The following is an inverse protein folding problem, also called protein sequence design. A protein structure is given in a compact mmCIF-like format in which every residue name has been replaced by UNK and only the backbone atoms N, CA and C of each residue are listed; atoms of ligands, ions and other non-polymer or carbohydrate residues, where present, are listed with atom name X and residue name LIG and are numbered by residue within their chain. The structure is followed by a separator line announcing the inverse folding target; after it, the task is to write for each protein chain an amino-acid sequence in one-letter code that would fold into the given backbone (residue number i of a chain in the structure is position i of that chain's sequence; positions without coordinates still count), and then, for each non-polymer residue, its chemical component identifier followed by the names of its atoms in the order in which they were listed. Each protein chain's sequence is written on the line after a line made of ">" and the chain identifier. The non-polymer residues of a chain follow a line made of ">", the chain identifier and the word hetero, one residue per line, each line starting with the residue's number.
data_IF_615043248672
#
_entry.id   IF_615043248672
#
_cell.length_a   1.000
_cell.length_b   1.000
_cell.length_c   1.000
_cell.angle_alpha   90.00
_cell.angle_beta   90.00
_cell.angle_gamma   90.00
#
_symmetry.space_group_name_H-M   'P 1'
#
loop_
_entity.id
_entity.type
_entity.pdbx_description
1 polymer ?
#
# COMPACT_ATOMS: atom_id res chain seq x y z
N UNK A 1 -0.85 -9.52 -40.60
CA UNK A 1 -2.21 -9.37 -41.23
C UNK A 1 -2.78 -8.15 -40.38
N UNK A 2 -3.24 -7.34 -41.12
CA UNK A 2 -4.35 -6.29 -40.70
C UNK A 2 -5.74 -6.54 -40.47
N UNK A 3 -6.33 -6.91 -39.31
CA UNK A 3 -7.78 -6.93 -39.07
C UNK A 3 -8.68 -6.29 -39.95
N UNK A 4 -9.69 -6.78 -41.12
CA UNK A 4 -10.45 -6.18 -41.66
C UNK A 4 -11.63 -5.73 -41.21
N UNK A 5 -11.34 -4.51 -40.60
CA UNK A 5 -12.68 -3.90 -39.85
C UNK A 5 -13.47 -3.13 -40.77
N UNK A 6 -14.90 -3.50 -40.42
CA UNK A 6 -16.20 -3.73 -40.99
C UNK A 6 -17.14 -2.18 -40.23
N UNK A 7 -17.27 -1.34 -41.05
CA UNK A 7 -17.78 0.25 -40.32
C UNK A 7 -19.02 -0.72 -39.66
N UNK A 8 -19.20 0.23 -38.42
CA UNK A 8 -20.12 -0.51 -37.29
C UNK A 8 -19.91 -1.06 -36.25
N UNK A 9 -18.66 -1.83 -36.38
CA UNK A 9 -18.47 -2.76 -34.87
C UNK A 9 -17.97 -1.69 -33.76
N UNK A 10 -18.27 -2.22 -32.85
CA UNK A 10 -17.41 -1.64 -31.38
C UNK A 10 -16.72 -1.83 -31.54
N UNK A 11 -15.61 -1.53 -30.97
CA UNK A 11 -14.12 -1.75 -30.30
C UNK A 11 -13.44 -1.36 -29.09
N UNK A 12 -13.03 -1.82 -28.10
CA UNK A 12 -12.38 -1.49 -26.97
C UNK A 12 -11.00 -1.50 -27.44
N UNK A 13 -10.02 -0.22 -26.96
CA UNK A 13 -9.38 -0.06 -27.05
C UNK A 13 -8.39 -0.07 -25.88
N UNK A 14 -6.97 -0.25 -25.90
CA UNK A 14 -6.10 0.21 -24.47
C UNK A 14 -5.40 1.11 -24.68
N UNK A 15 -5.00 2.66 -24.49
CA UNK A 15 -4.48 3.78 -24.48
C UNK A 15 -3.22 3.49 -23.46
N UNK A 16 -1.68 3.40 -23.71
CA UNK A 16 -1.23 3.20 -23.07
C UNK A 16 0.52 4.88 -23.53
N UNK A 17 0.48 5.53 -22.66
CA UNK A 17 0.86 7.19 -22.12
C UNK A 17 2.39 7.12 -22.31
N UNK A 18 2.68 6.23 -21.32
CA UNK A 18 3.80 6.37 -20.85
C UNK A 18 4.76 4.64 -20.24
N UNK A 19 5.83 4.30 -20.17
CA UNK A 19 6.55 2.93 -19.85
C UNK A 19 7.83 3.89 -19.04
N UNK A 20 7.91 2.88 -17.90
CA UNK A 20 8.83 3.47 -16.75
C UNK A 20 9.74 1.36 -17.36
N UNK A 21 11.05 1.74 -16.86
CA UNK A 21 11.82 0.02 -16.86
C UNK A 21 12.74 0.36 -15.50
N UNK A 22 12.57 -0.73 -14.87
CA UNK A 22 13.64 -1.28 -13.80
C UNK A 22 12.95 -0.73 -12.76
N UNK A 23 11.72 -0.85 -12.60
CA UNK A 23 10.70 -0.18 -11.19
C UNK A 23 10.62 -0.84 -10.50
N UNK A 24 10.17 -0.95 -8.76
CA UNK A 24 9.86 -1.59 -7.69
C UNK A 24 8.06 -1.66 -8.40
N UNK A 25 7.32 -2.90 -8.48
CA UNK A 25 6.04 -2.54 -9.05
C UNK A 25 5.46 -3.13 -7.99
N UNK A 26 4.14 -2.41 -7.36
CA UNK A 26 3.45 -3.57 -6.04
C UNK A 26 1.78 -3.58 -6.81
N UNK A 27 0.92 -4.50 -6.41
CA UNK A 27 0.05 -4.57 -6.55
C UNK A 27 -1.16 -3.29 -6.02
N UNK A 28 -2.30 -2.83 -7.07
CA UNK A 28 -2.76 -1.80 -6.60
C UNK A 28 -3.25 -2.12 -4.81
N UNK A 29 -3.64 -3.65 -4.87
CA UNK A 29 -4.18 -4.10 -3.68
C UNK A 29 -3.40 -3.80 -2.45
N UNK A 30 -2.35 -3.60 -2.63
CA UNK A 30 -1.48 -3.24 -1.29
C UNK A 30 -1.34 -2.10 -1.20
N UNK A 31 -1.57 -0.81 -1.57
CA UNK A 31 -1.54 0.30 -1.74
C UNK A 31 -2.94 0.95 -0.65
N UNK A 32 -2.97 1.94 0.14
CA UNK A 32 -3.84 2.11 0.82
C UNK A 32 -3.32 4.07 1.03
N UNK A 33 -4.86 4.78 1.74
CA UNK A 33 -4.77 5.73 2.27
C UNK A 33 -5.15 6.11 2.98
N UNK A 34 -3.85 6.86 4.26
CA UNK A 34 -4.50 6.30 5.93
C UNK A 34 -4.11 8.37 6.05
N UNK A 35 -4.75 8.19 6.97
CA UNK A 35 -4.17 9.66 8.01
C UNK A 35 -3.29 9.64 8.93
N UNK A 36 -2.09 9.81 8.79
CA UNK A 36 -1.15 9.83 9.62
C UNK A 36 -1.15 10.52 11.11
N UNK A 37 -1.67 11.43 10.99
CA UNK A 37 -2.64 12.58 12.13
C UNK A 37 -2.90 11.47 13.09
N UNK A 38 -3.61 10.80 12.37
CA UNK A 38 -4.71 9.85 13.54
C UNK A 38 -3.83 8.67 13.26
N UNK A 39 -3.03 8.20 13.19
CA UNK A 39 -2.50 6.90 13.00
C UNK A 39 -1.58 7.01 14.34
N UNK A 40 -1.02 8.27 14.56
CA UNK A 40 0.09 8.95 15.58
C UNK A 40 -0.92 8.56 16.43
N UNK A 41 -1.70 9.60 16.65
CA UNK A 41 -2.10 9.40 17.84
C UNK A 41 -2.89 8.18 18.46
N UNK A 42 -3.41 7.20 17.51
CA UNK A 42 -4.07 6.01 18.15
C UNK A 42 -2.19 5.46 18.72
N UNK A 43 -1.15 5.38 17.85
CA UNK A 43 -0.27 4.94 18.59
C UNK A 43 0.15 5.70 19.77
N UNK A 44 -0.09 6.86 19.93
CA UNK A 44 0.54 7.44 21.53
C UNK A 44 -0.19 7.36 22.48
N UNK A 45 -1.56 6.81 22.28
CA UNK A 45 -2.37 6.38 23.50
C UNK A 45 -2.34 4.98 23.31
N UNK A 46 -2.09 4.54 22.93
CA UNK A 46 -2.07 2.56 23.30
C UNK A 46 -0.58 2.71 23.42
N UNK A 47 0.65 3.54 23.61
CA UNK A 47 1.89 3.53 24.66
C UNK A 47 1.32 4.18 25.76
N UNK A 48 0.77 5.12 25.96
CA UNK A 48 0.62 6.02 27.00
C UNK A 48 -0.20 4.09 28.14
N UNK A 49 -0.88 3.75 27.53
CA UNK A 49 -1.67 2.61 27.83
C UNK A 49 -0.64 1.43 28.74
N UNK A 50 0.15 0.97 27.79
CA UNK A 50 0.77 -0.62 27.98
C UNK A 50 2.23 0.28 28.70
N UNK A 51 2.82 1.06 28.20
CA UNK A 51 4.15 1.81 28.94
C UNK A 51 4.08 3.06 30.13
N UNK A 52 3.74 2.96 31.69
CA UNK A 52 4.06 3.97 32.47
C UNK A 52 5.07 5.18 32.58
N UNK A 53 5.67 5.42 31.55
CA UNK A 53 6.89 6.50 31.82
C UNK A 53 6.76 7.51 30.24
N UNK A 54 6.77 8.51 30.73
CA UNK A 54 6.75 9.90 30.81
C UNK A 54 7.78 9.95 30.15
N UNK A 55 8.15 9.02 28.62
CA UNK A 55 9.49 9.75 27.89
C UNK A 55 8.93 9.39 26.69
N UNK A 56 7.58 9.55 26.18
CA UNK A 56 7.77 10.09 24.95
C UNK A 56 7.81 10.94 23.92
N UNK A 57 8.54 10.90 23.63
CA UNK A 57 8.66 12.79 22.86
C UNK A 57 7.85 13.16 22.00
N UNK A 58 6.77 12.76 22.17
CA UNK A 58 5.31 12.98 21.12
C UNK A 58 4.34 13.27 21.94
N UNK A 59 3.50 14.10 22.61
CA UNK A 59 2.58 14.30 23.05
C UNK A 59 1.26 14.19 21.89
N UNK A 60 -0.02 13.75 22.54
CA UNK A 60 -0.65 13.63 21.86
C UNK A 60 -1.23 14.88 20.96
N UNK A 61 -1.32 15.94 21.99
CA UNK A 61 -1.63 17.74 22.02
C UNK A 61 -0.49 18.13 20.83
N UNK A 62 0.57 17.46 20.87
CA UNK A 62 1.15 18.20 19.68
C UNK A 62 0.95 18.00 18.24
N UNK A 63 0.14 16.84 18.33
CA UNK A 63 -0.17 16.38 16.45
C UNK A 63 -1.42 17.25 16.23
N UNK A 64 -1.19 17.90 14.82
CA UNK A 64 -2.16 18.56 13.87
C UNK A 64 -3.31 18.09 14.35
N UNK A 65 -4.67 18.46 14.07
CA UNK A 65 -5.69 18.35 14.29
C UNK A 65 -6.53 18.13 12.59
N UNK A 66 -5.76 18.64 11.59
CA UNK A 66 -5.86 18.27 10.16
C UNK A 66 -5.69 17.30 9.96
N UNK A 67 -5.91 16.49 8.48
CA UNK A 67 -5.74 15.12 8.20
C UNK A 67 -4.82 15.46 7.24
N UNK A 68 -3.55 14.31 7.50
CA UNK A 68 -2.43 14.17 6.59
C UNK A 68 -2.57 12.84 5.83
N UNK A 69 -3.37 12.97 4.63
CA UNK A 69 -3.97 11.66 3.79
C UNK A 69 -2.57 10.93 3.15
N UNK A 70 -2.10 10.20 3.76
CA UNK A 70 -0.93 9.65 2.61
C UNK A 70 -0.83 8.47 2.37
N UNK A 71 0.09 7.82 1.13
CA UNK A 71 -0.13 6.71 0.96
C UNK A 71 0.77 5.71 1.85
N UNK A 72 0.51 4.71 2.02
CA UNK A 72 0.93 3.85 3.22
C UNK A 72 0.19 2.57 2.39
N UNK A 73 2.21 1.13 2.58
CA UNK A 73 2.12 -0.19 2.35
C UNK A 73 2.33 -0.66 3.89
N UNK A 74 2.18 -1.65 3.83
CA UNK A 74 2.00 -2.65 4.61
C UNK A 74 3.22 -3.50 4.41
N UNK A 75 4.30 -4.28 5.17
CA UNK A 75 5.36 -4.88 4.49
C UNK A 75 5.68 -5.45 6.19
N UNK A 76 5.81 -7.27 5.81
CA UNK A 76 6.08 -8.20 6.91
C UNK A 76 7.44 -7.78 7.33
N UNK A 77 7.41 -7.32 9.14
CA UNK A 77 9.00 -7.67 9.06
C UNK A 77 8.69 -8.72 10.29
N UNK A 78 9.35 -9.42 10.50
CA UNK A 78 9.27 -10.68 11.69
C UNK A 78 8.07 -11.09 12.06
N UNK A 79 6.98 -11.14 10.94
CA UNK A 79 5.92 -11.55 10.78
C UNK A 79 4.99 -10.65 11.30
N UNK A 80 5.53 -9.29 11.76
CA UNK A 80 4.25 -8.16 12.13
C UNK A 80 4.51 -7.29 11.07
N UNK A 81 3.37 -6.60 10.86
CA UNK A 81 3.09 -5.78 9.51
C UNK A 81 3.18 -4.24 10.24
N UNK A 82 3.97 -3.97 9.41
CA UNK A 82 5.05 -2.81 9.13
C UNK A 82 4.83 -1.50 8.23
N UNK A 83 3.91 -0.84 9.09
CA UNK A 83 3.31 0.32 7.79
C UNK A 83 4.19 1.54 7.71
N UNK A 84 4.65 1.86 6.40
CA UNK A 84 5.37 2.75 5.18
C UNK A 84 4.48 3.62 4.91
N UNK A 85 4.81 5.06 4.56
CA UNK A 85 4.91 5.60 3.79
C UNK A 85 5.56 5.82 2.56
N UNK A 86 5.07 6.01 1.01
CA UNK A 86 5.36 5.29 -0.12
C UNK A 86 4.97 6.56 -0.92
N UNK A 87 6.08 6.73 -1.96
CA UNK A 87 5.67 7.67 -3.10
C UNK A 87 5.27 7.08 -4.18
N UNK A 88 4.23 6.53 -4.89
CA UNK A 88 3.77 6.03 -6.01
C UNK A 88 3.93 7.36 -7.31
N UNK A 89 4.57 6.40 -8.53
CA UNK A 89 4.63 7.14 -9.42
C UNK A 89 3.69 6.32 -10.93
N UNK A 90 3.85 5.74 -11.80
CA UNK A 90 2.88 5.68 -12.80
C UNK A 90 2.54 4.52 -12.64
N UNK A 91 0.95 4.24 -12.97
CA UNK A 91 0.25 2.67 -12.53
C UNK A 91 -0.25 2.49 -14.24
N UNK A 92 -0.27 1.02 -13.76
CA UNK A 92 -1.66 0.03 -14.76
C UNK A 92 -3.01 -0.03 -14.13
N UNK A 93 -3.76 -1.17 -14.44
CA UNK A 93 -5.04 -1.66 -14.45
C UNK A 93 -4.50 -2.61 -12.98
N UNK A 94 -3.11 -2.97 -12.65
CA UNK A 94 -2.77 -4.09 -11.81
C UNK A 94 -1.52 -3.81 -10.60
N UNK A 95 -1.26 -2.88 -11.39
CA UNK A 95 0.15 -2.18 -10.40
C UNK A 95 0.24 -1.28 -10.24
N UNK A 96 1.13 -0.86 -9.30
CA UNK A 96 1.60 0.55 -8.99
C UNK A 96 2.92 0.76 -9.21
N UNK A 97 3.69 1.78 -9.77
CA UNK A 97 5.05 1.77 -9.31
C UNK A 97 5.62 2.56 -8.12
N UNK A 98 6.21 2.55 -7.92
CA UNK A 98 7.09 2.80 -6.28
C UNK A 98 8.45 3.29 -5.99
N UNK A 99 8.29 4.78 -6.19
CA UNK A 99 9.41 5.69 -6.55
C UNK A 99 10.66 5.69 -5.06
N UNK A 100 9.62 5.65 -3.72
CA UNK A 100 10.39 5.42 -2.37
C UNK A 100 9.55 4.82 -1.73
N UNK A 101 9.89 4.19 -0.31
CA UNK A 101 9.44 3.61 0.94
C UNK A 101 9.28 2.47 0.75
N UNK A 102 9.65 1.78 -0.40
CA UNK A 102 10.17 0.20 -0.45
C UNK A 102 11.03 0.21 -1.18
N UNK A 103 11.66 -1.27 -0.57
CA UNK A 103 13.16 -1.72 -1.87
C UNK A 103 12.17 -3.22 -2.35
N UNK A 104 12.99 -3.24 -3.23
CA UNK A 104 12.60 -4.90 -4.07
C UNK A 104 13.02 -5.53 -3.23
N UNK A 105 12.61 -6.68 -3.31
CA UNK A 105 12.36 -7.96 -2.27
C UNK A 105 11.85 -7.93 -1.19
N UNK A 106 11.60 -6.71 -0.64
CA UNK A 106 10.67 -6.91 0.79
C UNK A 106 9.32 -7.67 0.26
N UNK A 107 8.65 -8.23 1.09
CA UNK A 107 7.36 -8.79 1.30
C UNK A 107 6.21 -7.80 1.69
N UNK A 108 5.19 -7.52 0.82
CA UNK A 108 4.21 -6.56 1.02
C UNK A 108 3.08 -7.23 1.19
N UNK A 109 2.40 -6.74 2.11
CA UNK A 109 0.74 -7.39 2.44
C UNK A 109 -0.54 -7.03 1.62
N UNK A 110 -0.75 -7.91 0.92
CA UNK A 110 -2.49 -7.97 -0.30
C UNK A 110 -3.15 -8.43 0.46
N UNK A 111 -4.39 -7.91 -0.15
CA UNK A 111 -5.46 -8.39 0.65
C UNK A 111 -7.28 -7.56 0.44
N UNK A 112 -7.96 -8.13 0.36
CA UNK A 112 -9.03 -6.90 0.30
C UNK A 112 -9.02 -5.44 0.69
N UNK A 113 -9.27 -4.46 0.12
CA UNK A 113 -9.05 -3.25 0.51
C UNK A 113 -9.55 -2.94 1.78
N UNK A 114 -10.53 -3.80 2.43
CA UNK A 114 -11.39 -3.26 3.66
C UNK A 114 -10.28 -3.45 4.69
N UNK A 115 -9.72 -4.54 4.40
CA UNK A 115 -8.60 -5.17 5.48
C UNK A 115 -7.42 -4.65 5.53
N UNK A 116 -6.84 -4.33 4.22
CA UNK A 116 -5.33 -3.42 4.30
C UNK A 116 -5.68 -1.56 4.47
N UNK A 117 -6.84 -1.57 4.44
CA UNK A 117 -6.86 0.18 4.65
C UNK A 117 -7.62 0.73 5.71
N UNK A 118 -8.50 -0.50 6.74
CA UNK A 118 -9.18 0.04 7.92
C UNK A 118 -9.17 -0.39 9.20
N UNK A 119 -8.37 -2.22 8.82
CA UNK A 119 -8.77 -3.07 9.66
C UNK A 119 -6.99 -3.63 10.34
N UNK A 120 -6.14 -3.53 9.33
CA UNK A 120 -5.04 -3.92 9.37
C UNK A 120 -4.16 -2.47 10.45
N UNK A 121 -3.83 -2.74 11.35
CA UNK A 121 -3.46 -1.92 12.44
C UNK A 121 -1.49 -1.90 12.61
N UNK A 122 -0.88 -1.07 12.50
CA UNK A 122 0.66 -1.13 12.46
C UNK A 122 0.90 -1.93 14.08
N UNK A 123 1.87 -2.80 13.43
CA UNK A 123 2.59 -3.65 14.29
C UNK A 123 2.11 -5.41 14.86
N UNK A 124 0.84 -4.98 13.88
CA UNK A 124 -0.40 -5.71 13.89
C UNK A 124 0.68 -7.66 13.85
N UNK A 125 0.24 -8.86 14.12
CA UNK A 125 0.78 -9.72 13.88
C UNK A 125 0.18 -10.71 12.67
N UNK A 126 0.84 -10.68 11.87
CA UNK A 126 0.39 -11.34 10.26
C UNK A 126 1.04 -12.85 10.08
N UNK A 127 -0.05 -13.54 9.25
CA UNK A 127 0.43 -15.05 9.06
C UNK A 127 0.85 -14.67 7.57
N UNK A 128 1.78 -15.09 7.06
CA UNK A 128 2.17 -15.56 5.08
C UNK A 128 1.51 -16.42 4.53
N UNK A 129 0.33 -15.89 4.14
CA UNK A 129 -0.32 -16.74 3.41
C UNK A 129 0.43 -16.74 1.54
N UNK A 130 1.15 -17.88 1.23
CA UNK A 130 2.14 -17.22 0.17
C UNK A 130 1.05 -17.80 -0.83
N UNK A 131 0.62 -17.04 -1.50
CA UNK A 131 -0.40 -17.24 -2.59
C UNK A 131 0.72 -17.49 -4.32
N UNK A 132 0.88 -18.74 -3.95
CA UNK A 132 2.06 -19.34 -4.92
C UNK A 132 1.06 -19.29 -6.41
N UNK A 133 0.59 -18.86 -6.50
CA UNK A 133 -0.49 -18.54 -8.18
C UNK A 133 0.57 -17.89 -9.24
N UNK A 134 1.19 -19.34 -9.61
CA UNK A 134 1.94 -19.41 -11.09
C UNK A 134 1.18 -19.20 -12.25
N UNK A 135 1.55 -17.92 -13.09
CA UNK A 135 0.80 -17.83 -13.75
C UNK A 135 0.93 -18.93 -14.91
N UNK A 136 0.25 -19.69 -14.96
CA UNK A 136 0.60 -20.63 -16.20
C UNK A 136 -0.74 -20.79 -16.56
N UNK A 137 -0.70 -20.73 -17.75
CA UNK A 137 -1.73 -20.72 -19.13
C UNK A 137 -2.87 -19.65 -19.34
N UNK A 138 -2.84 -19.44 -20.31
CA UNK A 138 -3.32 -18.88 -21.39
C UNK A 138 -2.45 -18.66 -22.81
#
# INVERSE_FOLDING_TARGET
>A
MIPNFRPGMSGTVDVSTMTVENVVAIPIQAVSVRDLNQVARDQAEKARRTVGSADSTVSVDDIPEEEDLQRVVFVVVDGMADMRTVETGISDDTHIEIKNGISAGESVIIGPYRAVSRTLEPDASVNEDSDDRNPSDD
#
